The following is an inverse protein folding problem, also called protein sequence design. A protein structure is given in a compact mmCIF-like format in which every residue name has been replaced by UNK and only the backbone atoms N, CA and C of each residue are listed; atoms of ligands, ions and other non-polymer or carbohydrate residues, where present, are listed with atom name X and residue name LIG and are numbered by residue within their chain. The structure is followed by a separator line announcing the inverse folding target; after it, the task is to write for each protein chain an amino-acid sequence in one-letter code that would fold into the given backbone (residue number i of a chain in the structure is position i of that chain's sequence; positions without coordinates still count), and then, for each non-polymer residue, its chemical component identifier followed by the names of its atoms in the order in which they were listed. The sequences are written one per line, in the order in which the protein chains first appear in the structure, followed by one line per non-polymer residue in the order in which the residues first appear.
data_IF_823009636965
#
_entry.id   IF_823009636965
#
_cell.length_a   1.000
_cell.length_b   1.000
_cell.length_c   1.000
_cell.angle_alpha   90.00
_cell.angle_beta   90.00
_cell.angle_gamma   90.00
#
_symmetry.space_group_name_H-M   'P 1'
#
loop_
_entity.id
_entity.type
_entity.pdbx_description
1 polymer ?
#
# COMPACT_ATOMS: atom_id res chain seq x y z
N UNK A 1 -7.78 16.99 16.34
CA UNK A 1 -7.51 15.53 16.04
C UNK A 1 -8.75 14.96 15.27
N UNK A 2 -10.33 14.92 15.54
CA UNK A 2 -11.31 14.10 14.89
C UNK A 2 -11.28 15.09 13.56
N UNK A 3 -11.04 16.18 13.31
CA UNK A 3 -11.49 16.55 12.24
C UNK A 3 -10.50 16.19 11.31
N UNK A 4 -9.45 16.84 11.40
CA UNK A 4 -7.70 16.22 10.59
C UNK A 4 -8.16 15.07 9.67
N UNK A 5 -8.26 14.06 11.05
CA UNK A 5 -8.20 12.21 10.62
C UNK A 5 -9.74 12.52 9.44
N UNK A 6 -10.68 12.66 9.56
CA UNK A 6 -11.94 12.65 8.80
C UNK A 6 -11.46 13.50 7.93
N UNK A 7 -10.85 14.92 7.32
CA UNK A 7 -10.30 15.14 6.44
C UNK A 7 -9.31 14.48 5.57
N UNK A 8 -8.31 13.67 6.43
CA UNK A 8 -7.45 12.48 5.46
C UNK A 8 -8.54 11.00 5.06
N UNK A 9 -9.42 11.00 5.49
CA UNK A 9 -10.24 9.84 5.37
C UNK A 9 -11.19 9.81 3.80
N UNK A 10 -11.42 11.26 4.39
CA UNK A 10 -12.47 12.16 2.69
C UNK A 10 -11.27 12.12 1.89
N UNK A 11 -9.94 12.44 1.90
CA UNK A 11 -9.28 12.76 1.08
C UNK A 11 -8.97 11.06 -0.03
N UNK A 12 -8.58 10.40 1.09
CA UNK A 12 -8.68 8.76 0.51
C UNK A 12 -9.39 8.05 -0.03
N UNK A 13 -10.72 8.70 0.61
CA UNK A 13 -12.28 7.97 -0.32
C UNK A 13 -12.17 9.03 -1.40
N UNK A 14 -11.67 10.19 -2.17
CA UNK A 14 -11.83 10.76 -3.19
C UNK A 14 -10.63 10.41 -4.09
N UNK A 15 -9.39 10.03 -3.44
CA UNK A 15 -8.78 9.60 -4.48
C UNK A 15 -8.45 7.92 -4.88
N UNK A 16 -9.09 7.06 -3.95
CA UNK A 16 -9.84 5.63 -4.52
C UNK A 16 -10.97 5.87 -5.31
N UNK A 17 -11.99 6.55 -5.61
CA UNK A 17 -12.71 6.94 -6.12
C UNK A 17 -11.78 7.38 -7.46
N UNK A 18 -10.82 8.05 -7.88
CA UNK A 18 -10.70 8.78 -9.03
C UNK A 18 -9.57 7.55 -9.32
N UNK A 19 -9.11 6.39 -8.77
CA UNK A 19 -7.68 5.89 -9.03
C UNK A 19 -9.14 4.62 -9.76
N UNK A 20 -10.21 4.22 -9.23
CA UNK A 20 -11.09 3.20 -9.73
C UNK A 20 -11.64 4.25 -11.23
N UNK A 21 -12.07 4.85 -10.98
CA UNK A 21 -12.48 5.70 -12.78
C UNK A 21 -11.58 5.52 -13.45
N UNK A 22 -9.75 5.64 -13.43
CA UNK A 22 -8.57 5.83 -13.69
C UNK A 22 -8.75 4.22 -14.62
N UNK A 23 -8.81 3.48 -13.75
CA UNK A 23 -8.83 2.20 -14.18
C UNK A 23 -9.73 1.56 -14.92
N UNK A 24 -10.92 2.14 -15.00
CA UNK A 24 -12.26 1.51 -16.00
C UNK A 24 -12.02 2.52 -17.00
N UNK A 25 -11.60 3.26 -17.05
CA UNK A 25 -11.38 3.58 -18.25
C UNK A 25 -10.25 3.66 -19.06
N UNK A 26 -9.29 2.76 -18.24
CA UNK A 26 -8.05 2.72 -18.95
C UNK A 26 -6.95 3.59 -19.27
N UNK A 27 -6.97 4.26 -18.02
CA UNK A 27 -6.20 5.58 -18.08
C UNK A 27 -5.11 5.48 -16.88
N UNK A 28 -5.23 4.60 -16.46
CA UNK A 28 -4.31 4.36 -15.24
C UNK A 28 -2.77 4.42 -15.34
N UNK A 29 -1.44 5.17 -14.96
CA UNK A 29 -0.56 5.40 -15.49
C UNK A 29 0.26 4.38 -14.58
N UNK A 30 1.44 3.54 -14.98
CA UNK A 30 2.14 3.02 -13.82
C UNK A 30 3.47 3.92 -14.20
N UNK A 31 4.36 3.89 -12.98
CA UNK A 31 5.46 4.39 -12.81
C UNK A 31 6.20 2.88 -12.48
N UNK A 32 6.39 2.11 -13.61
CA UNK A 32 7.32 0.87 -13.54
C UNK A 32 8.96 1.30 -13.47
N UNK A 33 9.34 0.21 -12.01
CA UNK A 33 10.99 0.40 -12.15
C UNK A 33 11.57 -0.31 -11.31
N UNK A 34 12.93 -0.58 -10.96
CA UNK A 34 13.70 -1.49 -10.12
C UNK A 34 13.64 -1.16 -8.66
N UNK A 35 12.72 -1.73 -7.76
CA UNK A 35 12.59 -1.63 -6.70
C UNK A 35 13.08 -2.96 -5.76
N UNK A 36 13.19 -2.83 -4.37
CA UNK A 36 13.18 -3.81 -3.74
C UNK A 36 12.23 -4.40 -2.71
N UNK A 37 11.86 -5.40 -3.02
CA UNK A 37 10.45 -6.17 -2.75
C UNK A 37 10.49 -6.48 -1.16
N UNK A 38 11.76 -6.38 -0.89
CA UNK A 38 12.45 -6.86 0.91
C UNK A 38 11.86 -5.76 1.76
N UNK A 39 12.06 -4.43 1.20
CA UNK A 39 12.54 -3.55 1.74
C UNK A 39 10.60 -2.88 1.61
N UNK A 40 9.87 -3.58 0.68
CA UNK A 40 8.29 -2.69 0.62
C UNK A 40 7.99 -3.78 1.24
N UNK A 41 8.01 -4.79 1.39
CA UNK A 41 7.05 -5.89 2.44
C UNK A 41 7.43 -5.16 4.01
N UNK A 42 8.71 -5.10 4.24
CA UNK A 42 9.14 -4.29 5.45
C UNK A 42 8.02 -3.25 5.78
N UNK A 43 8.17 -2.45 4.56
CA UNK A 43 7.55 -0.95 5.12
C UNK A 43 5.76 -1.08 5.34
N UNK A 44 5.62 -2.27 4.67
CA UNK A 44 4.09 -2.04 4.80
C UNK A 44 3.79 -3.21 5.79
N UNK A 45 4.23 -4.13 6.35
CA UNK A 45 4.22 -4.92 7.70
C UNK A 45 4.25 -3.64 8.82
N UNK A 46 5.47 -2.69 8.88
CA UNK A 46 4.97 -1.53 10.38
C UNK A 46 4.04 -0.91 10.05
N UNK A 47 3.49 -0.70 8.22
CA UNK A 47 2.66 0.51 8.20
C UNK A 47 1.22 -0.48 8.98
N UNK A 48 0.74 -1.69 8.48
CA UNK A 48 -0.10 -2.33 9.08
C UNK A 48 -0.28 -3.11 10.57
N UNK A 49 1.25 -2.68 10.73
CA UNK A 49 1.29 -3.10 12.23
C UNK A 49 0.92 -1.73 13.08
N UNK A 50 0.84 -0.97 12.75
CA UNK A 50 0.74 0.11 13.12
C UNK A 50 -1.21 0.43 13.20
N UNK A 51 -1.98 0.12 12.33
CA UNK A 51 -3.01 0.58 12.06
C UNK A 51 -4.19 -0.22 12.43
N UNK A 52 -3.70 -1.79 12.72
CA UNK A 52 -4.27 -3.20 12.40
C UNK A 52 -5.55 -2.81 13.49
N UNK A 53 -6.78 -2.84 13.62
CA UNK A 53 -7.57 -2.90 14.74
C UNK A 53 -7.91 -4.70 15.18
N UNK A 54 -6.89 -5.63 15.03
CA UNK A 54 -7.13 -6.91 15.38
C UNK A 54 -5.99 -7.42 16.23
N UNK A 55 -6.32 -8.33 17.24
CA UNK A 55 -5.11 -9.00 17.88
C UNK A 55 -4.19 -9.96 17.22
N UNK A 56 -4.39 -10.14 15.70
CA UNK A 56 -3.92 -11.02 15.44
C UNK A 56 -2.56 -10.60 14.79
N UNK A 57 -1.66 -11.75 14.77
CA UNK A 57 0.25 -11.64 14.90
C UNK A 57 0.23 -10.88 13.37
N UNK A 58 0.88 -10.22 12.88
CA UNK A 58 1.23 -9.85 11.74
C UNK A 58 2.77 -9.67 11.34
N UNK A 59 3.49 -11.00 10.79
CA UNK A 59 4.74 -11.43 10.77
C UNK A 59 4.96 -11.48 8.85
N UNK A 60 6.19 -10.66 8.53
CA UNK A 60 6.91 -10.86 7.25
C UNK A 60 8.24 -11.47 7.79
N UNK A 61 8.17 -12.60 7.05
CA UNK A 61 9.38 -13.99 7.01
C UNK A 61 10.20 -13.58 5.13
N UNK A 62 11.25 -13.80 5.28
CA UNK A 62 12.19 -13.66 4.32
C UNK A 62 13.49 -14.18 4.75
N UNK A 63 14.40 -14.99 3.44
CA UNK A 63 15.54 -15.77 3.64
C UNK A 63 16.35 -14.84 3.12
N UNK A 64 15.83 -13.71 2.16
CA UNK A 64 16.69 -12.77 1.43
C UNK A 64 16.85 -11.17 2.16
N UNK A 65 18.05 -11.11 2.09
CA UNK A 65 18.58 -9.47 2.17
C UNK A 65 17.70 -8.69 1.51
N UNK A 66 17.75 -8.95 0.25
CA UNK A 66 17.16 -8.13 -1.00
C UNK A 66 16.40 -8.86 -2.37
N UNK A 67 15.55 -8.30 -2.76
CA UNK A 67 14.73 -8.79 -4.08
C UNK A 67 14.74 -7.70 -4.62
N UNK A 68 15.63 -7.25 -5.84
CA UNK A 68 14.81 -6.54 -7.09
C UNK A 68 14.12 -6.72 -7.85
N UNK A 69 12.77 -6.01 -8.33
CA UNK A 69 11.74 -6.94 -8.96
C UNK A 69 11.64 -4.97 -10.05
N UNK A 70 10.64 -5.49 -10.82
CA UNK A 70 10.03 -4.07 -11.89
C UNK A 70 8.86 -4.20 -11.50
N UNK A 71 8.60 -2.77 -10.83
CA UNK A 71 7.08 -3.13 -10.37
C UNK A 71 7.09 -1.64 -9.97
N UNK A 72 5.69 -1.26 -9.83
CA UNK A 72 5.23 0.18 -9.24
C UNK A 72 5.12 -0.07 -7.79
N UNK A 73 6.16 0.66 -7.06
CA UNK A 73 6.05 0.35 -5.44
C UNK A 73 5.21 0.98 -4.78
N UNK A 74 4.67 1.97 -5.43
CA UNK A 74 3.37 2.76 -4.82
C UNK A 74 2.65 1.76 -4.80
N UNK A 75 2.03 1.47 -5.90
CA UNK A 75 0.68 0.58 -6.39
C UNK A 75 0.85 -0.92 -5.86
N UNK A 76 2.30 -1.42 -5.27
CA UNK A 76 2.52 -2.82 -4.61
C UNK A 76 1.63 -2.46 -3.30
N UNK A 77 2.82 -1.29 -2.90
CA UNK A 77 2.30 -1.38 -1.23
C UNK A 77 1.08 -0.88 -1.42
N UNK A 78 0.00 -0.02 -1.68
CA UNK A 78 -1.37 -0.30 -2.02
C UNK A 78 -1.88 -1.55 -1.99
N UNK A 79 -1.74 -2.20 -3.00
CA UNK A 79 -2.38 -3.78 -2.80
C UNK A 79 -2.26 -4.63 -1.85
N UNK A 80 -1.12 -4.52 -0.55
CA UNK A 80 -0.37 -5.01 0.26
C UNK A 80 -1.26 -4.53 1.15
N UNK A 81 -1.08 -3.41 1.39
CA UNK A 81 -2.00 -2.54 2.89
C UNK A 81 -3.50 -3.10 2.42
N UNK A 82 -4.30 -3.05 1.31
CA UNK A 82 -5.82 -3.44 1.09
C UNK A 82 -5.94 -4.89 1.57
N UNK A 83 -4.94 -5.48 0.99
CA UNK A 83 -5.01 -7.15 1.46
C UNK A 83 -4.67 -7.48 2.90
N UNK A 84 -4.02 -6.57 3.33
CA UNK A 84 -3.66 -7.26 5.12
C UNK A 84 -4.65 -6.21 5.97
N UNK A 85 -5.46 -5.18 5.93
CA UNK A 85 -6.47 -4.23 6.63
C UNK A 85 -7.86 -5.14 6.39
#
# INVERSE_FOLDING_TARGET
EIIQQNSELLLKLINDVIDLSSLEFGKMQYSIGEHDAVATCTNVTDTVGKVKQTQAELLFVTSLEELKIETDDSRLQQVLINLLL
#
